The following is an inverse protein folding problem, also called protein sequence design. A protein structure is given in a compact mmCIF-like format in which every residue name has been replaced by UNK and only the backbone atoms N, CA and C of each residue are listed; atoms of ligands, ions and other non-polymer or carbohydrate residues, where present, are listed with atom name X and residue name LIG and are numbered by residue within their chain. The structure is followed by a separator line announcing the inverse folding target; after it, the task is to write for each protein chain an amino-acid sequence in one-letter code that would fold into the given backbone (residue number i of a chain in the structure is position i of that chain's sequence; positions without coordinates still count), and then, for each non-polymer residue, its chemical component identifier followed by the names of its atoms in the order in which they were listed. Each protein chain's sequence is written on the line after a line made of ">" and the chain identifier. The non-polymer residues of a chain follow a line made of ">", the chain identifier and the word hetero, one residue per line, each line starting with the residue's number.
data_IF_824590256104
#
_entry.id   IF_824590256104
#
_cell.length_a   1.000
_cell.length_b   1.000
_cell.length_c   1.000
_cell.angle_alpha   90.00
_cell.angle_beta   90.00
_cell.angle_gamma   90.00
#
_symmetry.space_group_name_H-M   'P 1'
#
loop_
_entity.id
_entity.type
_entity.pdbx_description
1 polymer ?
#
# COMPACT_ATOMS: atom_id res chain seq x y z
N UNK A 1 -37.55 -24.58 -75.23
CA UNK A 1 -38.98 -22.91 -74.63
C UNK A 1 -39.09 -23.02 -73.01
N UNK A 2 -39.39 -22.00 -72.73
CA UNK A 2 -39.63 -21.38 -71.34
C UNK A 2 -39.04 -21.81 -70.13
N UNK A 3 -37.65 -21.04 -69.29
CA UNK A 3 -38.11 -20.06 -68.86
C UNK A 3 -38.64 -19.93 -67.32
N UNK A 4 -37.62 -19.99 -66.63
CA UNK A 4 -37.95 -20.26 -65.13
C UNK A 4 -37.09 -18.96 -64.42
N UNK A 5 -37.84 -17.44 -64.17
CA UNK A 5 -36.90 -16.86 -63.23
C UNK A 5 -36.07 -17.00 -62.05
N UNK A 6 -34.78 -16.00 -62.23
CA UNK A 6 -34.25 -16.20 -60.70
C UNK A 6 -35.41 -15.45 -59.74
N UNK A 7 -34.82 -15.98 -58.74
CA UNK A 7 -35.04 -15.36 -57.55
C UNK A 7 -33.82 -15.88 -56.31
N UNK A 8 -33.04 -14.62 -56.23
CA UNK A 8 -32.22 -14.69 -55.51
C UNK A 8 -32.52 -13.70 -53.75
N UNK A 9 -32.78 -14.62 -53.11
CA UNK A 9 -33.16 -14.10 -51.58
C UNK A 9 -31.61 -13.45 -51.14
N UNK A 10 -31.62 -12.23 -50.69
CA UNK A 10 -30.44 -11.77 -49.97
C UNK A 10 -31.20 -12.03 -48.69
N UNK A 11 -30.68 -12.56 -47.65
CA UNK A 11 -31.10 -12.29 -46.26
C UNK A 11 -29.99 -11.40 -45.73
N UNK A 12 -30.44 -10.07 -45.63
CA UNK A 12 -30.02 -9.14 -44.73
C UNK A 12 -29.86 -9.22 -43.35
N UNK A 13 -29.09 -9.86 -42.52
CA UNK A 13 -28.82 -10.38 -41.40
C UNK A 13 -28.83 -8.43 -40.71
N UNK A 14 -29.84 -7.87 -40.15
CA UNK A 14 -30.00 -6.72 -39.66
C UNK A 14 -28.87 -7.18 -38.10
N UNK A 15 -27.82 -6.91 -38.05
CA UNK A 15 -27.15 -6.98 -36.56
C UNK A 15 -27.81 -5.61 -35.63
N UNK A 16 -28.81 -6.18 -34.79
CA UNK A 16 -29.04 -4.63 -34.27
C UNK A 16 -28.09 -4.61 -32.77
N UNK A 17 -27.10 -3.93 -33.02
CA UNK A 17 -26.43 -2.87 -31.86
C UNK A 17 -27.10 -2.48 -30.83
N UNK A 18 -27.74 -3.43 -30.45
CA UNK A 18 -28.21 -2.92 -29.12
C UNK A 18 -26.87 -1.70 -28.04
N UNK A 19 -26.86 -0.54 -28.15
CA UNK A 19 -25.90 0.20 -27.45
C UNK A 19 -26.21 -0.21 -26.12
N UNK A 20 -25.93 -1.02 -25.25
CA UNK A 20 -26.05 -1.34 -23.95
C UNK A 20 -25.78 -0.24 -23.33
N UNK A 21 -26.75 0.90 -22.83
CA UNK A 21 -26.18 1.85 -21.78
C UNK A 21 -24.99 1.02 -20.56
N UNK A 22 -23.83 1.69 -20.51
CA UNK A 22 -22.88 1.11 -19.34
C UNK A 22 -23.66 1.29 -18.39
N UNK A 23 -23.60 0.77 -17.46
CA UNK A 23 -24.46 0.74 -16.01
C UNK A 23 -23.96 2.10 -15.71
N UNK A 24 -24.76 2.97 -14.79
CA UNK A 24 -24.51 4.23 -14.44
C UNK A 24 -23.30 3.63 -13.50
N UNK A 25 -22.05 4.22 -13.11
CA UNK A 25 -21.20 4.02 -12.29
C UNK A 25 -21.87 4.80 -10.86
N UNK A 26 -21.23 3.51 -9.42
CA UNK A 26 -21.77 3.91 -8.31
C UNK A 26 -21.01 5.61 -7.72
N UNK A 27 -21.65 6.11 -7.19
CA UNK A 27 -21.52 7.78 -6.36
C UNK A 27 -19.81 7.73 -6.17
N UNK A 28 -19.58 6.74 -5.56
CA UNK A 28 -17.97 6.03 -5.04
C UNK A 28 -16.88 6.06 -6.53
N UNK A 29 -17.37 5.79 -7.61
CA UNK A 29 -16.65 5.25 -8.50
C UNK A 29 -15.40 6.75 -8.59
N UNK A 30 -15.15 8.22 -8.21
CA UNK A 30 -14.16 9.07 -8.10
C UNK A 30 -13.48 8.51 -6.98
N UNK A 31 -13.60 7.63 -6.37
CA UNK A 31 -12.33 7.50 -5.71
C UNK A 31 -11.27 6.77 -6.21
N UNK A 32 -11.67 6.20 -7.44
CA UNK A 32 -10.30 5.51 -8.09
C UNK A 32 -9.40 6.49 -8.49
N UNK A 33 -9.77 7.77 -8.89
CA UNK A 33 -8.76 9.08 -9.56
C UNK A 33 -7.54 9.36 -8.58
N UNK A 34 -7.71 8.76 -7.25
CA UNK A 34 -6.75 8.66 -6.66
C UNK A 34 -5.40 7.41 -6.52
N UNK A 35 -5.75 6.87 -7.14
CA UNK A 35 -5.02 5.51 -7.73
C UNK A 35 -3.23 5.97 -7.60
N UNK A 36 -2.62 5.50 -6.51
CA UNK A 36 -1.14 6.23 -6.66
C UNK A 36 -0.73 7.27 -6.09
N UNK A 37 -1.79 8.19 -5.80
CA UNK A 37 -1.49 9.29 -5.03
C UNK A 37 -1.32 8.92 -3.58
N UNK A 38 -0.76 10.43 -2.76
CA UNK A 38 -1.60 9.88 -1.47
C UNK A 38 -2.06 10.06 -0.90
N UNK A 39 -2.24 9.27 0.37
CA UNK A 39 -3.62 9.27 1.43
C UNK A 39 -4.25 10.77 1.46
N UNK A 40 -2.97 11.52 1.79
CA UNK A 40 -3.33 13.03 1.83
C UNK A 40 -4.31 13.74 0.86
N UNK A 41 -3.89 13.55 -0.72
CA UNK A 41 -4.54 14.44 -1.39
C UNK A 41 -5.97 13.85 -1.61
N UNK A 42 -6.12 11.99 -1.36
CA UNK A 42 -7.71 11.61 -0.89
C UNK A 42 -8.49 12.27 0.51
N UNK A 43 -7.91 12.47 1.68
CA UNK A 43 -8.48 13.00 2.36
C UNK A 43 -8.83 14.34 2.53
N UNK A 44 -8.03 15.16 2.01
CA UNK A 44 -8.29 16.58 2.20
C UNK A 44 -9.41 16.49 0.56
N UNK A 45 -9.96 15.77 -0.17
CA UNK A 45 -10.76 15.79 -1.18
C UNK A 45 -12.32 16.42 0.26
N UNK A 46 -12.89 17.39 -0.23
CA UNK A 46 -14.12 17.40 -0.05
C UNK A 46 -15.24 16.76 0.44
N UNK A 47 -15.31 15.23 -0.72
CA UNK A 47 -16.30 14.38 -0.18
C UNK A 47 -15.82 12.89 0.81
N UNK A 48 -14.59 13.15 0.73
CA UNK A 48 -13.64 11.90 1.44
C UNK A 48 -14.20 11.65 2.95
N UNK A 49 -14.13 12.85 3.78
CA UNK A 49 -14.82 12.71 4.88
C UNK A 49 -16.09 12.52 5.38
N UNK A 50 -16.87 13.10 4.59
CA UNK A 50 -18.66 12.44 4.30
C UNK A 50 -18.63 11.16 3.93
N UNK A 51 -17.67 10.54 2.79
CA UNK A 51 -17.87 9.00 2.64
C UNK A 51 -17.43 8.06 3.57
N UNK A 52 -16.20 8.72 4.18
CA UNK A 52 -15.70 7.60 5.42
C UNK A 52 -17.05 7.67 6.53
N UNK A 53 -17.61 8.47 7.04
CA UNK A 53 -18.22 8.50 7.96
C UNK A 53 -20.04 8.05 7.60
N UNK A 54 -19.88 7.81 6.05
CA UNK A 54 -21.32 7.14 5.75
C UNK A 54 -20.65 6.01 5.84
N UNK A 55 -19.54 5.11 5.68
CA UNK A 55 -19.45 3.84 5.87
C UNK A 55 -18.90 3.07 6.60
N UNK A 56 -18.27 4.02 7.74
CA UNK A 56 -17.96 3.40 9.04
C UNK A 56 -18.61 4.03 10.28
N UNK A 57 -19.09 2.79 11.22
CA UNK A 57 -19.88 3.56 12.12
C UNK A 57 -19.38 4.44 13.26
N UNK A 58 -19.93 5.42 13.47
CA UNK A 58 -20.21 6.55 14.17
C UNK A 58 -18.79 6.18 14.76
N UNK A 59 -18.95 5.37 15.96
CA UNK A 59 -17.98 4.73 17.20
C UNK A 59 -16.84 4.33 16.80
N UNK A 60 -16.60 4.25 15.38
CA UNK A 60 -15.36 4.16 14.38
C UNK A 60 -14.53 5.56 14.10
N UNK A 61 -15.20 5.71 13.22
CA UNK A 61 -15.11 6.79 12.09
C UNK A 61 -14.34 8.13 12.46
N UNK A 62 -14.75 8.16 13.91
CA UNK A 62 -13.49 9.57 14.32
C UNK A 62 -12.12 9.30 13.97
N UNK A 63 -11.69 7.64 14.62
CA UNK A 63 -10.38 7.46 14.54
C UNK A 63 -9.94 7.18 13.74
N UNK A 64 -10.39 6.24 12.68
CA UNK A 64 -10.27 6.27 11.13
C UNK A 64 -9.66 7.62 10.53
N UNK A 65 -10.71 8.52 10.49
CA UNK A 65 -10.17 9.95 10.01
C UNK A 65 -8.92 10.45 10.57
N UNK A 66 -8.69 10.06 11.67
CA UNK A 66 -7.49 10.59 12.72
C UNK A 66 -6.07 9.70 11.95
N UNK A 67 -6.33 8.74 11.90
CA UNK A 67 -5.65 7.31 11.52
C UNK A 67 -5.48 7.80 10.27
N UNK A 68 -5.79 8.56 9.24
CA UNK A 68 -5.26 8.82 7.76
C UNK A 68 -5.03 10.39 7.73
N UNK A 69 -5.12 10.79 8.74
CA UNK A 69 -4.31 12.61 8.76
C UNK A 69 -3.34 12.88 8.83
N UNK A 70 -2.57 12.14 8.70
CA UNK A 70 -0.66 12.62 8.42
C UNK A 70 -0.02 11.73 7.28
N UNK A 71 1.17 11.81 6.44
CA UNK A 71 1.42 11.10 5.69
C UNK A 71 2.16 10.58 6.72
N UNK A 72 2.20 8.57 5.78
CA UNK A 72 2.38 8.27 4.89
C UNK A 72 1.80 7.18 4.10
N UNK A 73 1.32 7.26 3.13
CA UNK A 73 0.58 5.76 2.22
C UNK A 73 0.60 6.54 1.06
N UNK A 74 0.32 5.47 -0.21
CA UNK A 74 -0.44 5.84 -1.11
C UNK A 74 -1.88 4.98 -1.15
N UNK A 75 -2.51 5.77 -1.85
CA UNK A 75 -3.99 5.34 -2.28
C UNK A 75 -3.46 4.01 -3.44
N UNK A 76 -4.04 2.71 -2.86
CA UNK A 76 -3.84 1.47 -3.68
C UNK A 76 -4.87 1.38 -4.29
N UNK A 77 -5.27 0.73 -5.73
CA UNK A 77 -6.55 0.89 -6.03
C UNK A 77 -6.40 -0.26 -7.09
N UNK A 78 -6.71 -1.65 -6.47
CA UNK A 78 -7.24 -2.80 -6.87
C UNK A 78 -8.08 -3.28 -7.92
N UNK A 79 -7.62 -4.18 -9.39
CA UNK A 79 -8.65 -4.28 -9.78
C UNK A 79 -9.34 -3.10 -10.63
N UNK A 80 -9.04 -2.13 -10.72
CA UNK A 80 -9.60 -0.73 -10.90
C UNK A 80 -11.06 -0.59 -10.63
N UNK A 81 -11.00 -1.02 -9.30
CA UNK A 81 -12.17 -1.39 -8.17
C UNK A 81 -11.99 -0.87 -7.09
N UNK A 82 -11.20 -1.67 -6.15
CA UNK A 82 -11.19 -1.65 -4.98
C UNK A 82 -10.28 -0.77 -4.48
N UNK A 83 -10.40 0.11 -3.63
CA UNK A 83 -9.39 1.62 -3.02
C UNK A 83 -9.43 1.09 -1.55
N UNK A 84 -8.25 1.47 -1.48
CA UNK A 84 -7.50 1.44 -0.04
C UNK A 84 -6.62 2.60 0.31
N UNK A 85 -6.86 3.22 1.05
CA UNK A 85 -6.39 3.95 2.13
C UNK A 85 -5.75 3.50 3.12
N UNK A 86 -4.57 4.27 3.47
CA UNK A 86 -3.89 4.11 4.95
C UNK A 86 -2.78 5.44 5.04
N UNK A 87 -2.81 5.82 6.72
CA UNK A 87 -1.85 7.00 6.78
C UNK A 87 -1.40 6.53 8.21
N UNK A 88 -0.71 7.62 9.51
CA UNK A 88 -1.11 7.64 10.57
C UNK A 88 -1.63 9.04 11.24
N UNK A 89 -2.04 8.61 12.65
CA UNK A 89 -2.48 9.99 13.35
C UNK A 89 -1.22 10.91 13.76
N UNK A 90 -1.93 12.37 13.27
CA UNK A 90 -0.97 13.41 13.08
C UNK A 90 -0.50 13.59 14.62
N UNK A 91 1.43 13.87 14.44
CA UNK A 91 2.02 14.06 15.82
C UNK A 91 2.15 12.35 16.60
N UNK A 92 1.46 11.37 16.27
CA UNK A 92 1.39 10.14 16.56
C UNK A 92 1.56 9.30 15.64
N UNK A 93 2.93 8.58 15.10
CA UNK A 93 2.45 7.66 14.13
C UNK A 93 2.19 6.41 14.56
N UNK A 94 3.11 6.30 15.74
CA UNK A 94 2.08 4.72 16.53
C UNK A 94 1.02 4.04 15.67
N UNK A 95 -0.08 4.98 15.90
CA UNK A 95 -1.34 4.41 16.01
C UNK A 95 -1.85 4.94 14.29
N UNK A 96 -2.08 4.09 13.26
CA UNK A 96 -2.63 3.99 11.92
C UNK A 96 -3.66 3.75 11.86
N UNK A 97 -4.36 4.03 11.14
CA UNK A 97 -5.84 4.49 9.81
C UNK A 97 -5.74 3.88 8.75
N UNK A 98 -6.52 3.01 8.61
CA UNK A 98 -6.94 2.57 7.58
C UNK A 98 -8.25 2.96 6.96
N UNK A 99 -8.95 2.21 5.30
CA UNK A 99 -9.82 2.56 5.05
C UNK A 99 -10.02 1.58 3.28
N UNK A 100 -10.94 0.95 3.32
CA UNK A 100 -10.96 0.65 2.09
C UNK A 100 -12.52 1.00 1.43
N UNK A 101 -13.05 0.73 0.01
CA UNK A 101 -14.42 1.05 -0.34
C UNK A 101 -14.25 0.09 -1.82
N UNK A 102 -15.26 -0.90 -2.30
CA UNK A 102 -15.49 -1.19 -3.20
C UNK A 102 -16.33 0.03 -4.13
N UNK A 103 -15.66 0.50 -4.96
CA UNK A 103 -16.43 1.68 -5.69
C UNK A 103 -17.91 1.43 -6.90
N UNK A 104 -17.39 -0.29 -6.95
CA UNK A 104 -18.92 -0.77 -7.13
C UNK A 104 -20.55 -0.37 -6.72
N UNK A 105 -19.79 -1.60 -5.55
CA UNK A 105 -21.29 -1.55 -4.56
C UNK A 105 -21.20 -0.47 -3.53
N UNK A 106 -20.30 0.03 -3.04
CA UNK A 106 -20.14 1.35 -2.07
C UNK A 106 -19.88 1.07 -0.49
N UNK A 107 -19.86 -0.74 -0.22
CA UNK A 107 -19.71 -1.27 0.64
C UNK A 107 -17.81 -0.59 1.34
N UNK A 108 -17.40 -0.08 2.68
CA UNK A 108 -16.38 0.22 2.57
C UNK A 108 -16.35 -0.59 4.20
N UNK A 109 -15.11 -0.47 4.27
CA UNK A 109 -14.52 -0.90 5.89
C UNK A 109 -13.60 -0.23 6.14
N UNK A 110 -13.22 0.22 7.34
CA UNK A 110 -12.62 0.83 8.43
C UNK A 110 -11.63 0.62 9.26
N UNK A 111 -10.61 0.48 9.49
CA UNK A 111 -9.82 0.31 10.52
C UNK A 111 -9.02 0.94 11.28
N UNK A 112 -8.72 1.09 12.37
CA UNK A 112 -7.53 1.63 13.84
C UNK A 112 -6.93 0.72 13.82
N UNK A 113 -5.48 0.97 14.19
CA UNK A 113 -4.76 0.07 14.82
C UNK A 113 -4.13 1.19 15.97
N UNK A 114 -4.51 0.73 16.87
CA UNK A 114 -3.82 1.17 18.22
C UNK A 114 -2.53 0.30 18.75
N UNK A 115 -0.52 1.12 18.61
CA UNK A 115 0.05 -0.04 18.74
C UNK A 115 -0.05 0.11 20.78
N UNK A 116 -0.22 0.82 20.88
CA UNK A 116 0.02 0.34 22.74
C UNK A 116 -1.21 -1.02 22.68
N UNK A 117 -0.35 -1.59 23.23
CA UNK A 117 -1.68 -2.96 23.38
C UNK A 117 -2.25 -3.49 22.25
N UNK A 118 -1.71 -3.13 21.27
CA UNK A 118 -1.65 -3.96 19.64
C UNK A 118 -3.23 -4.69 19.30
N UNK A 119 -3.84 -3.27 19.36
CA UNK A 119 -5.70 -3.35 19.10
C UNK A 119 -5.23 -3.30 18.29
N UNK A 120 -6.84 -3.57 17.27
CA UNK A 120 -7.20 -3.82 15.75
C UNK A 120 -8.54 -3.66 15.99
N UNK A 121 -9.40 -2.18 15.58
CA UNK A 121 -10.60 -1.80 15.79
C UNK A 121 -11.01 -2.11 14.20
N UNK A 122 -12.00 -2.94 13.36
CA UNK A 122 -12.88 -2.86 12.46
C UNK A 122 -14.37 -1.86 12.65
N UNK A 123 -14.48 -1.62 11.54
CA UNK A 123 -16.22 -1.34 11.37
C UNK A 123 -16.29 -1.05 10.19
N UNK A 124 -17.87 -1.30 9.89
CA UNK A 124 -18.87 -0.95 8.36
C UNK A 124 -20.00 -1.11 9.44
N UNK A 125 -20.63 -0.39 7.92
CA UNK A 125 -22.32 -0.04 8.40
C UNK A 125 -22.73 -0.37 6.67
N UNK A 126 -22.12 -1.62 6.31
CA UNK A 126 -22.87 -2.59 5.18
C UNK A 126 -21.92 -3.87 5.14
N UNK A 127 -21.21 -4.18 5.93
CA UNK A 127 -20.84 -5.51 5.76
C UNK A 127 -20.71 -6.13 7.33
N UNK A 128 -20.51 -7.57 7.46
CA UNK A 128 -20.67 -7.94 8.82
C UNK A 128 -19.46 -8.89 9.36
N UNK A 129 -19.10 -8.77 10.49
CA UNK A 129 -17.98 -9.09 11.41
C UNK A 129 -17.81 -10.75 10.35
N UNK A 130 -18.54 -10.99 9.89
CA UNK A 130 -17.80 -12.91 9.87
C UNK A 130 -18.28 -12.85 8.30
N UNK A 131 -18.16 -11.83 7.75
CA UNK A 131 -18.43 -11.55 5.79
C UNK A 131 -17.49 -10.47 5.83
N UNK A 132 -16.65 -10.07 5.65
CA UNK A 132 -15.58 -9.67 5.57
C UNK A 132 -15.31 -9.97 3.82
N UNK A 133 -15.76 -8.49 2.86
CA UNK A 133 -15.35 -9.02 1.75
C UNK A 133 -13.99 -9.35 1.52
N UNK A 134 -13.15 -10.80 0.32
CA UNK A 134 -11.92 -11.17 0.67
C UNK A 134 -11.22 -10.05 0.21
N UNK A 135 -11.37 -8.91 -0.60
CA UNK A 135 -10.88 -8.38 -1.59
C UNK A 135 -9.81 -6.79 -0.28
N UNK A 136 -11.55 -6.84 0.78
CA UNK A 136 -11.52 -6.05 2.15
C UNK A 136 -10.14 -6.58 2.55
N UNK A 137 -10.37 -7.98 3.25
CA UNK A 137 -9.62 -8.85 3.97
C UNK A 137 -8.15 -8.56 3.62
N UNK A 138 -7.77 -8.59 2.41
CA UNK A 138 -6.25 -8.84 1.81
C UNK A 138 -6.29 -7.62 1.71
N UNK A 139 -6.50 -6.39 1.38
CA UNK A 139 -6.08 -5.01 1.38
C UNK A 139 -5.87 -4.77 2.88
N UNK A 140 -6.16 -5.19 4.19
CA UNK A 140 -6.10 -5.13 5.59
C UNK A 140 -4.43 -5.54 5.74
N UNK A 141 -4.52 -6.63 5.59
CA UNK A 141 -3.45 -7.80 6.02
C UNK A 141 -2.46 -7.35 5.26
N UNK A 142 -2.41 -6.87 3.85
CA UNK A 142 -1.37 -6.58 3.08
C UNK A 142 -0.79 -4.73 4.05
N UNK A 143 -1.83 -4.46 4.40
CA UNK A 143 -1.49 -3.10 5.02
C UNK A 143 -0.63 -2.92 6.70
N UNK A 144 -1.31 -4.35 7.36
CA UNK A 144 -0.92 -4.56 8.52
C UNK A 144 0.83 -4.83 8.08
N UNK A 145 0.73 -5.80 7.01
CA UNK A 145 1.87 -6.13 6.83
C UNK A 145 3.37 -5.63 6.30
N UNK A 146 3.09 -4.71 5.36
CA UNK A 146 3.40 -3.67 5.07
C UNK A 146 4.19 -2.51 6.17
N UNK A 147 3.24 -2.77 7.24
CA UNK A 147 3.76 -1.38 8.24
C UNK A 147 4.16 -2.50 9.80
N UNK A 148 4.33 -4.19 9.36
CA UNK A 148 4.48 -4.60 10.26
C UNK A 148 3.64 -5.27 11.74
N UNK A 149 2.70 -4.58 11.23
CA UNK A 149 1.72 -4.42 12.09
C UNK A 149 1.38 -6.31 13.19
N UNK A 150 1.29 -6.22 14.19
CA UNK A 150 0.31 -7.51 14.71
C UNK A 150 -0.57 -7.41 15.81
N UNK A 151 -2.22 -7.60 15.30
CA UNK A 151 -2.92 -7.26 16.15
C UNK A 151 -3.09 -8.55 17.14
N UNK A 152 -3.05 -8.59 18.51
CA UNK A 152 -3.20 -9.48 19.52
C UNK A 152 -4.86 -9.59 20.18
N UNK A 153 -5.27 -7.88 19.68
CA UNK A 153 -6.75 -8.30 19.87
C UNK A 153 -7.44 -7.79 18.92
N UNK A 154 -8.55 -8.17 18.52
CA UNK A 154 -9.36 -7.48 17.36
C UNK A 154 -10.71 -7.45 17.29
N UNK A 155 -11.47 -6.17 17.36
CA UNK A 155 -12.82 -6.05 17.10
C UNK A 155 -13.86 -5.45 16.49
N UNK A 156 -14.77 -6.02 15.98
CA UNK A 156 -15.53 -5.17 14.82
C UNK A 156 -16.83 -4.29 15.54
N UNK A 157 -16.50 -3.13 15.38
CA UNK A 157 -17.74 -2.34 15.00
C UNK A 157 -19.00 -2.69 13.93
N UNK A 158 -20.27 -2.90 14.37
CA UNK A 158 -21.32 -3.10 13.58
C UNK A 158 -22.10 -1.67 13.15
N UNK A 159 -22.91 -1.20 11.64
CA UNK A 159 -23.38 -0.34 12.22
C UNK A 159 -24.48 0.18 13.61
N UNK A 160 -24.52 -0.73 14.63
CA UNK A 160 -25.18 -0.58 15.82
C UNK A 160 -24.37 -0.02 16.55
N UNK A 161 -22.87 0.14 16.41
CA UNK A 161 -21.90 1.20 17.29
C UNK A 161 -21.33 0.00 18.11
N UNK A 162 -21.81 -1.22 18.65
CA UNK A 162 -21.49 -2.46 19.97
C UNK A 162 -20.43 -3.09 18.80
N UNK A 163 -19.14 -2.65 19.82
CA UNK A 163 -17.72 -4.05 19.45
C UNK A 163 -18.32 -5.26 19.53
N UNK A 164 -18.19 -6.14 18.61
CA UNK A 164 -17.79 -7.51 18.82
C UNK A 164 -16.24 -8.47 18.68
N UNK A 165 -15.97 -8.96 19.18
CA UNK A 165 -14.42 -9.60 19.61
C UNK A 165 -14.29 -10.35 18.22
N UNK A 166 -13.23 -10.62 17.67
CA UNK A 166 -13.10 -11.15 16.41
C UNK A 166 -11.65 -12.02 16.54
N UNK A 167 -11.52 -13.33 16.18
CA UNK A 167 -10.31 -13.87 16.28
C UNK A 167 -8.91 -13.14 15.68
N UNK A 168 -7.76 -13.07 15.89
CA UNK A 168 -6.74 -12.33 15.30
C UNK A 168 -6.15 -13.06 14.16
N UNK A 169 -6.09 -14.18 14.47
CA UNK A 169 -5.75 -14.90 13.17
C UNK A 169 -5.85 -14.80 11.86
N UNK A 170 -7.11 -14.25 11.47
CA UNK A 170 -6.98 -13.71 10.16
C UNK A 170 -6.60 -12.56 9.57
N UNK A 171 -6.17 -12.04 10.35
CA UNK A 171 -5.68 -10.52 10.45
C UNK A 171 -4.06 -10.33 10.97
N UNK A 172 -3.36 -11.69 10.89
CA UNK A 172 -2.13 -11.52 11.45
C UNK A 172 -1.75 -11.89 9.88
N UNK A 173 -0.42 -10.96 9.30
CA UNK A 173 0.21 -10.76 8.25
C UNK A 173 1.15 -12.16 8.44
N UNK A 174 1.34 -12.47 7.01
CA UNK A 174 2.30 -13.65 6.93
C UNK A 174 3.36 -13.27 6.82
N UNK A 175 4.42 -13.49 7.83
CA UNK A 175 5.97 -13.54 8.58
C UNK A 175 6.29 -13.17 6.83
N UNK A 176 7.34 -12.37 6.64
CA UNK A 176 8.07 -11.81 5.80
C UNK A 176 8.98 -12.68 6.73
N UNK A 177 10.60 -13.36 5.78
CA UNK A 177 11.91 -14.04 6.35
C UNK A 177 12.17 -12.82 7.77
N UNK A 178 12.25 -13.37 8.95
CA UNK A 178 12.87 -12.43 10.15
C UNK A 178 14.03 -12.86 9.72
N UNK A 179 15.03 -11.69 9.40
CA UNK A 179 16.41 -11.76 9.64
C UNK A 179 16.64 -12.02 11.39
N UNK A 180 17.45 -13.26 11.78
CA UNK A 180 18.04 -13.92 12.74
C UNK A 180 19.13 -12.75 13.26
N UNK A 181 19.03 -13.08 14.86
CA UNK A 181 19.79 -12.26 15.52
C UNK A 181 21.35 -11.95 14.99
N UNK A 182 21.94 -11.16 14.14
CA UNK A 182 23.23 -11.13 13.51
C UNK A 182 23.29 -11.21 12.30
N UNK A 183 22.05 -12.01 11.76
CA UNK A 183 22.03 -12.53 10.15
C UNK A 183 21.83 -11.41 9.28
N UNK A 184 21.87 -11.32 7.57
CA UNK A 184 21.30 -10.24 6.84
C UNK A 184 19.90 -10.47 6.65
N UNK A 185 19.21 -9.46 5.76
CA UNK A 185 17.99 -9.41 5.25
C UNK A 185 17.44 -10.39 4.66
N UNK A 186 18.25 -11.44 4.58
CA UNK A 186 17.66 -12.71 3.44
C UNK A 186 17.68 -14.03 4.16
N UNK A 187 17.46 -15.32 3.61
CA UNK A 187 16.97 -16.49 4.19
C UNK A 187 18.95 -17.16 3.54
N UNK A 188 19.84 -17.34 4.70
CA UNK A 188 21.05 -17.42 4.21
C UNK A 188 20.72 -19.15 3.70
N UNK A 189 19.99 -20.03 3.76
CA UNK A 189 19.74 -21.30 2.76
C UNK A 189 19.43 -21.05 1.72
N UNK A 190 18.64 -19.21 0.93
CA UNK A 190 18.58 -19.34 0.41
C UNK A 190 19.81 -18.96 -0.58
N UNK A 191 20.91 -18.25 -0.32
CA UNK A 191 21.81 -17.71 -0.95
C UNK A 191 22.40 -18.42 -2.08
N UNK A 192 22.65 -17.85 -2.87
CA UNK A 192 22.14 -18.16 -4.33
C UNK A 192 24.05 -17.77 -5.39
N UNK A 193 24.11 -16.32 -4.73
CA UNK A 193 25.03 -16.33 -5.55
C UNK A 193 26.77 -16.31 -4.03
N UNK A 194 27.92 -16.29 -4.95
CA UNK A 194 28.98 -15.57 -4.58
C UNK A 194 29.12 -14.76 -3.65
N UNK A 195 28.37 -13.53 -3.67
CA UNK A 195 28.41 -12.58 -2.45
C UNK A 195 27.09 -12.65 -1.51
N UNK A 196 26.07 -13.30 -2.46
CA UNK A 196 25.11 -13.61 -0.81
C UNK A 196 25.89 -14.39 0.59
N UNK A 197 26.88 -15.97 -0.53
CA UNK A 197 27.38 -16.68 0.82
C UNK A 197 28.48 -16.06 1.36
N UNK A 198 28.86 -14.97 0.65
CA UNK A 198 29.94 -14.11 1.46
C UNK A 198 29.31 -13.11 3.07
N UNK A 199 28.03 -12.45 2.35
CA UNK A 199 27.62 -11.47 3.32
C UNK A 199 27.44 -12.35 4.13
N UNK A 200 26.68 -13.91 4.31
CA UNK A 200 26.12 -15.03 5.19
C UNK A 200 27.40 -15.31 6.43
N UNK A 201 28.25 -15.46 5.47
CA UNK A 201 30.00 -16.20 6.16
C UNK A 201 30.35 -15.20 7.17
N UNK A 202 29.85 -13.35 7.22
CA UNK A 202 31.09 -12.59 7.45
C UNK A 202 29.69 -11.60 8.39
N UNK A 203 29.59 -11.57 9.54
CA UNK A 203 28.93 -10.97 10.53
C UNK A 203 28.78 -9.80 10.39
N UNK A 204 29.82 -8.87 9.94
CA UNK A 204 29.87 -7.54 9.28
C UNK A 204 29.08 -7.07 8.31
N UNK A 205 29.46 -8.19 7.33
CA UNK A 205 28.45 -7.75 6.10
C UNK A 205 27.16 -7.75 6.16
N UNK A 206 26.96 -9.10 7.35
CA UNK A 206 25.47 -9.04 7.77
C UNK A 206 24.71 -8.13 8.45
N UNK A 207 25.39 -7.26 9.03
CA UNK A 207 25.01 -6.04 9.95
C UNK A 207 24.54 -5.35 8.50
N UNK A 208 26.00 -4.73 7.61
CA UNK A 208 25.69 -3.51 6.76
C UNK A 208 24.08 -4.17 5.96
N UNK A 209 24.25 -5.60 5.47
CA UNK A 209 22.80 -5.96 4.75
C UNK A 209 21.42 -5.57 5.55
N UNK A 210 21.40 -5.85 6.79
CA UNK A 210 20.09 -5.72 7.30
C UNK A 210 20.19 -4.23 7.67
N UNK A 211 21.14 -3.37 7.73
CA UNK A 211 20.80 -2.71 8.24
C UNK A 211 20.61 -1.60 6.87
N UNK A 212 21.13 -1.83 5.80
CA UNK A 212 20.53 -0.91 4.18
C UNK A 212 19.17 -1.45 4.27
N UNK A 213 18.72 -2.73 4.37
CA UNK A 213 17.40 -3.13 4.25
C UNK A 213 16.02 -2.39 4.96
N UNK A 214 16.84 -2.09 6.28
CA UNK A 214 15.66 -0.83 7.01
C UNK A 214 15.82 0.04 7.07
N UNK A 215 16.50 0.68 6.32
CA UNK A 215 16.71 2.41 5.99
C UNK A 215 15.94 2.20 4.80
N UNK A 216 16.02 0.86 3.82
CA UNK A 216 15.19 1.04 2.35
C UNK A 216 13.66 1.72 2.57
N UNK A 217 13.53 0.23 3.95
CA UNK A 217 11.95 0.51 4.12
C UNK A 217 11.53 1.40 4.99
N UNK A 218 12.60 2.30 5.79
CA UNK A 218 12.11 3.55 6.08
C UNK A 218 12.06 4.80 5.41
N UNK A 219 12.97 4.68 4.42
CA UNK A 219 13.04 5.80 3.52
C UNK A 219 11.28 5.48 2.19
N UNK A 220 11.22 4.25 2.09
CA UNK A 220 10.20 4.08 1.39
C UNK A 220 8.68 4.65 1.70
N UNK A 221 8.59 4.07 3.43
CA UNK A 221 7.41 4.15 3.90
C UNK A 221 7.20 5.72 3.99
N UNK A 222 8.44 6.80 4.40
CA UNK A 222 8.37 8.06 4.27
C UNK A 222 7.80 8.97 3.23
N UNK A 223 7.67 8.45 1.63
CA UNK A 223 6.81 8.85 0.71
C UNK A 223 5.93 8.28 0.57
N UNK A 224 4.51 9.23 0.25
CA UNK A 224 3.43 8.82 0.11
C UNK A 224 2.90 8.56 -1.41
N UNK A 225 3.73 8.60 -2.37
CA UNK A 225 3.04 8.31 -3.47
C UNK A 225 3.60 7.05 -3.86
N UNK A 226 3.00 6.31 -4.99
CA UNK A 226 3.78 4.69 -4.99
C UNK A 226 4.86 5.12 -6.53
N UNK A 227 4.83 6.49 -7.27
CA UNK A 227 6.20 6.31 -7.93
C UNK A 227 7.05 6.85 -7.49
N UNK A 228 7.07 7.44 -6.78
CA UNK A 228 8.48 7.37 -5.55
C UNK A 228 8.78 6.35 -4.70
N UNK A 229 7.67 5.71 -4.48
CA UNK A 229 8.52 4.13 -4.06
C UNK A 229 8.93 3.34 -4.92
N UNK A 230 8.34 3.17 -6.05
CA UNK A 230 8.83 2.46 -7.28
C UNK A 230 9.81 2.95 -7.85
N UNK A 231 10.10 4.20 -7.79
CA UNK A 231 11.72 4.73 -8.37
C UNK A 231 12.68 4.48 -6.90
N UNK A 232 12.47 4.42 -5.80
CA UNK A 232 12.99 3.53 -5.01
C UNK A 232 13.80 2.62 -4.77
N UNK A 233 12.54 1.50 -5.12
CA UNK A 233 12.73 0.16 -5.37
C UNK A 233 13.29 -0.50 -6.88
N UNK A 234 13.35 0.62 -7.47
CA UNK A 234 14.44 0.31 -9.14
C UNK A 234 15.30 0.89 -8.52
N UNK A 235 15.62 1.48 -8.23
CA UNK A 235 17.19 1.92 -7.55
C UNK A 235 18.01 1.00 -6.76
N UNK A 236 17.28 0.60 -5.94
CA UNK A 236 17.64 -0.67 -5.07
C UNK A 236 18.19 -1.83 -5.90
N UNK A 237 17.19 -2.44 -6.48
CA UNK A 237 17.34 -3.32 -7.50
C UNK A 237 18.49 -3.22 -8.35
N UNK A 238 18.58 -2.20 -9.11
CA UNK A 238 19.87 -2.04 -10.03
C UNK A 238 21.52 -1.98 -9.34
N UNK A 239 21.20 -1.12 -7.86
CA UNK A 239 22.05 -1.47 -7.12
C UNK A 239 22.78 -2.51 -6.96
N UNK A 240 21.77 -3.98 -6.39
CA UNK A 240 22.69 -4.82 -6.60
C UNK A 240 22.77 -5.79 -7.26
N UNK A 241 22.21 -5.67 -8.30
CA UNK A 241 22.72 -5.97 -9.82
C UNK A 241 24.28 -5.58 -10.09
N UNK A 242 24.17 -4.30 -9.70
CA UNK A 242 25.57 -3.67 -9.99
C UNK A 242 26.72 -4.11 -8.72
N UNK A 243 26.12 -4.14 -7.87
CA UNK A 243 27.45 -4.66 -6.18
C UNK A 243 28.10 -6.42 -6.72
N UNK A 244 26.58 -6.77 -6.82
CA UNK A 244 27.11 -8.24 -7.60
C UNK A 244 28.44 -8.75 -8.82
N UNK A 245 27.82 -7.99 -9.88
CA UNK A 245 28.73 -8.35 -10.57
C UNK A 245 29.97 -7.29 -10.63
N UNK A 246 30.38 -6.21 -9.87
CA UNK A 246 31.62 -5.53 -9.31
C UNK A 246 32.71 -6.44 -8.26
N UNK A 247 31.37 -7.14 -7.44
CA UNK A 247 32.63 -7.77 -6.20
C UNK A 247 32.09 -9.52 -5.94
N UNK A 248 32.01 -10.08 -7.19
CA UNK A 248 31.65 -11.18 -7.91
C UNK A 248 33.10 -12.03 -7.75
N UNK A 249 34.21 -11.69 -7.63
CA UNK A 249 35.79 -11.94 -7.74
C UNK A 249 36.17 -11.83 -6.14
N UNK A 250 36.73 -13.52 -5.75
CA UNK A 250 36.58 -14.05 -4.64
C UNK A 250 37.64 -13.01 -3.95
N UNK A 251 38.82 -12.89 -4.56
CA UNK A 251 40.41 -12.19 -4.16
C UNK A 251 39.49 -10.24 -3.63
N UNK A 252 39.52 -10.05 -2.00
CA UNK A 252 39.32 -8.36 -2.17
C UNK A 252 37.71 -8.64 -1.75
N UNK A 253 36.75 -9.95 -1.79
CA UNK A 253 35.40 -10.02 -2.42
C UNK A 253 34.36 -9.13 -0.49
N UNK A 254 34.91 -9.09 0.02
CA UNK A 254 34.44 -8.96 1.58
C UNK A 254 34.68 -7.49 1.72
N UNK A 255 36.15 -6.55 1.54
CA UNK A 255 36.00 -5.53 1.56
C UNK A 255 35.07 -4.72 0.39
N UNK A 256 35.32 -5.08 -0.76
CA UNK A 256 34.20 -4.70 -2.37
C UNK A 256 33.16 -4.41 -1.71
N UNK A 257 32.15 -5.36 -1.05
CA UNK A 257 31.43 -5.83 -0.65
C UNK A 257 30.49 -4.87 0.66
N UNK A 258 31.55 -4.56 1.63
CA UNK A 258 31.90 -3.44 2.44
C UNK A 258 31.67 -2.42 2.11
N UNK A 259 32.35 -2.17 1.14
CA UNK A 259 32.54 -0.54 0.60
C UNK A 259 31.34 -0.31 -0.03
N UNK A 260 30.96 -1.45 -1.35
CA UNK A 260 29.08 -0.96 -1.61
C UNK A 260 28.02 -0.67 -1.06
N UNK A 261 28.00 -1.57 0.38
CA UNK A 261 27.44 -1.22 1.39
C UNK A 261 27.12 -0.36 2.07
N UNK A 262 28.33 0.60 1.99
CA UNK A 262 28.51 1.90 2.93
C UNK A 262 28.10 3.12 1.90
N UNK A 263 29.04 3.03 0.71
CA UNK A 263 28.26 3.73 -0.33
C UNK A 263 27.08 4.26 -0.72
N UNK A 264 25.95 3.04 -0.75
CA UNK A 264 24.77 2.93 -0.93
C UNK A 264 23.70 3.20 0.65
N UNK A 265 24.46 2.91 1.80
CA UNK A 265 23.34 3.65 2.78
C UNK A 265 23.53 5.13 2.23
N UNK A 266 24.76 5.80 2.62
CA UNK A 266 25.13 7.18 2.44
C UNK A 266 23.70 7.48 1.27
N UNK A 267 24.09 6.97 0.52
CA UNK A 267 23.02 6.97 -0.86
C UNK A 267 21.53 7.87 -0.67
N UNK A 268 21.25 6.30 0.04
CA UNK A 268 19.94 6.50 0.54
C UNK A 268 19.63 7.44 1.93
N UNK A 269 20.30 7.50 2.46
CA UNK A 269 20.32 8.46 3.49
C UNK A 269 19.94 9.73 2.83
N UNK A 270 20.27 10.02 1.84
CA UNK A 270 20.12 11.47 0.99
C UNK A 270 19.34 11.40 -0.09
N UNK A 271 18.45 10.08 -0.19
CA UNK A 271 17.46 9.78 -1.45
C UNK A 271 16.64 10.65 -1.21
N UNK A 272 15.96 11.26 -2.51
CA UNK A 272 14.86 12.00 -2.72
C UNK A 272 14.45 11.35 -3.85
N UNK A 273 12.99 11.64 -4.41
CA UNK A 273 12.44 10.88 -5.61
C UNK A 273 12.52 12.17 -6.89
N UNK A 274 12.94 11.48 -8.18
CA UNK A 274 13.36 12.92 -9.08
C UNK A 274 12.29 13.98 -9.61
N UNK A 275 11.27 13.59 -8.52
CA UNK A 275 10.10 14.40 -9.44
C UNK A 275 9.48 15.50 -7.83
N UNK A 276 10.35 15.73 -6.63
CA UNK A 276 10.44 16.19 -5.97
C UNK A 276 10.98 17.70 -5.82
N UNK A 277 12.23 17.25 -6.57
CA UNK A 277 13.11 18.62 -6.99
C UNK A 277 12.40 19.27 -7.86
N UNK A 278 10.86 19.11 -8.63
CA UNK A 278 9.92 20.04 -9.33
C UNK A 278 9.05 20.49 -8.56
N UNK A 279 8.60 20.34 -7.60
CA UNK A 279 7.38 20.93 -6.64
C UNK A 279 7.72 22.16 -6.38
N UNK A 280 7.51 23.36 -6.79
CA UNK A 280 7.60 24.81 -6.33
C UNK A 280 7.13 24.72 -4.66
N UNK A 281 7.69 25.26 -3.80
CA UNK A 281 7.59 25.47 -2.42
C UNK A 281 6.36 26.31 -2.55
N UNK A 282 5.28 25.76 -2.69
CA UNK A 282 3.92 27.06 -2.37
C UNK A 282 4.26 27.48 -0.92
N UNK A 283 4.59 28.86 -0.31
CA UNK A 283 4.39 29.29 0.51
C UNK A 283 3.20 29.53 0.66
N UNK A 284 3.12 29.10 2.02
CA UNK A 284 1.56 29.89 2.26
C UNK A 284 1.20 31.13 2.29
N UNK A 285 0.52 31.36 1.89
CA UNK A 285 -0.14 32.74 2.00
C UNK A 285 -0.53 33.38 3.39
N UNK A 286 0.12 34.03 3.89
CA UNK A 286 -0.18 34.49 5.45
C UNK A 286 -1.44 35.35 5.53
N UNK A 287 -2.37 34.78 5.86
CA UNK A 287 -4.06 34.89 6.04
C UNK A 287 -3.10 35.68 7.51
N UNK A 288 -4.25 37.46 7.66
CA UNK A 288 -3.68 37.92 9.01
C UNK A 288 -4.96 37.66 9.90
N UNK A 289 -3.71 37.18 10.49
CA UNK A 289 -4.48 36.79 12.02
C UNK A 289 -5.62 38.04 12.36
N UNK A 290 -6.86 38.03 12.13
CA UNK A 290 -7.78 38.90 12.85
C UNK A 290 -8.11 38.65 14.24
N UNK A 291 -7.31 39.59 14.95
CA UNK A 291 -7.88 39.95 16.42
C UNK A 291 -9.26 40.07 17.02
#
# INVERSE_FOLDING_TARGET
>A
MTDVKQILALALLAASAAAGAAPASHPSAWVLAYAGKSTNSFIWDKRARALVQSRVPAALARDVLAGLGAPPGPVLVEAGRYMAASACVHHYCPDKGFFWIDSRTGAGLGAYFAEAGSVLRLGSNAVDAQRIPAPAQQALVAWLGEYGLRPETVSFVSRSGRPTPLPPAPFVPRSYFQAPRGGPSFDCGKAATSVEQAICADAALSRHDLELARLVREVRHGHATLDARAELLALQRRWLRERDARCGQPAGQAACIGAQYRAQHERISNWVPSGAAREPVNTPKNDPMHM
#
